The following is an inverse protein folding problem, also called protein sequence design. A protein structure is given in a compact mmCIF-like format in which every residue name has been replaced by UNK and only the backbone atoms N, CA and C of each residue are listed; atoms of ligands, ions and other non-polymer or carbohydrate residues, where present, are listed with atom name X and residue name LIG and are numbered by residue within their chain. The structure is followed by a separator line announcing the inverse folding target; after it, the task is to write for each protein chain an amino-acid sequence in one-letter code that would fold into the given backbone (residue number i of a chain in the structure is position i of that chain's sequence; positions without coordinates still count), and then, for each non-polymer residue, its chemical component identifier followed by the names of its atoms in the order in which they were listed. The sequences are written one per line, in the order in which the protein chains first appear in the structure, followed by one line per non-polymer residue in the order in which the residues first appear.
data_IF_236912210275
#
_entry.id   IF_236912210275
#
_cell.length_a   1.000
_cell.length_b   1.000
_cell.length_c   1.000
_cell.angle_alpha   90.00
_cell.angle_beta   90.00
_cell.angle_gamma   90.00
#
_symmetry.space_group_name_H-M   'P 1'
#
loop_
_entity.id
_entity.type
_entity.pdbx_description
1 polymer ?
#
# COMPACT_ATOMS: atom_id res chain seq x y z
N UNK A 1 19.19 -62.85 5.00
CA UNK A 1 19.75 -62.94 6.28
C UNK A 1 21.27 -62.64 6.50
N UNK A 2 21.26 -61.35 6.94
CA UNK A 2 22.25 -60.66 7.98
C UNK A 2 21.69 -59.94 9.09
N UNK A 3 21.22 -60.86 10.46
CA UNK A 3 21.37 -59.81 11.80
C UNK A 3 22.83 -59.29 12.03
N UNK A 4 22.82 -58.42 12.07
CA UNK A 4 23.67 -57.88 13.60
C UNK A 4 23.88 -56.32 13.37
N UNK A 5 23.77 -55.98 14.32
CA UNK A 5 24.24 -54.43 15.09
C UNK A 5 23.11 -53.28 14.38
N UNK A 6 21.63 -53.27 14.72
CA UNK A 6 20.96 -52.52 14.59
C UNK A 6 21.29 -51.81 16.47
N UNK A 7 21.94 -50.58 16.99
CA UNK A 7 22.13 -50.03 18.04
C UNK A 7 21.01 -48.91 17.84
N UNK A 8 19.61 -49.44 18.59
CA UNK A 8 18.51 -48.12 18.32
C UNK A 8 18.78 -46.98 19.30
N UNK A 9 19.55 -47.00 20.14
CA UNK A 9 19.74 -45.87 21.29
C UNK A 9 20.64 -44.85 20.65
N UNK A 10 21.65 -45.13 19.11
CA UNK A 10 22.19 -44.02 18.82
C UNK A 10 21.32 -43.57 17.10
N UNK A 11 20.87 -44.37 16.51
CA UNK A 11 19.96 -43.79 15.72
C UNK A 11 18.34 -42.93 15.72
N UNK A 12 18.12 -42.64 16.91
CA UNK A 12 17.35 -41.56 18.04
C UNK A 12 18.22 -40.51 18.09
N UNK A 13 19.24 -40.70 18.72
CA UNK A 13 20.04 -38.99 18.42
C UNK A 13 20.22 -38.40 17.85
N UNK A 14 20.73 -39.06 16.36
CA UNK A 14 20.59 -38.82 15.05
C UNK A 14 19.41 -37.95 14.26
N UNK A 15 18.09 -39.08 14.48
CA UNK A 15 16.81 -38.61 14.27
C UNK A 15 16.45 -37.57 14.89
N UNK A 16 16.84 -37.28 15.89
CA UNK A 16 16.23 -36.18 17.17
C UNK A 16 17.37 -34.89 16.63
N UNK A 17 18.40 -35.02 16.34
CA UNK A 17 19.30 -33.84 15.52
C UNK A 17 18.86 -33.31 14.39
N UNK A 18 18.70 -34.60 13.47
CA UNK A 18 17.76 -33.82 11.95
C UNK A 18 16.62 -33.09 12.08
N UNK A 19 15.75 -33.63 12.66
CA UNK A 19 14.82 -32.84 13.22
C UNK A 19 14.69 -31.26 14.05
N UNK A 20 15.54 -31.34 14.92
CA UNK A 20 16.44 -29.99 15.20
C UNK A 20 16.69 -29.03 13.96
N UNK A 21 16.90 -29.84 13.26
CA UNK A 21 17.99 -28.80 12.49
C UNK A 21 16.79 -27.82 11.55
N UNK A 22 15.71 -29.58 11.04
CA UNK A 22 14.80 -28.99 9.86
C UNK A 22 14.46 -27.71 10.66
N UNK A 23 13.71 -27.98 11.81
CA UNK A 23 12.85 -27.11 12.60
C UNK A 23 13.50 -26.16 13.03
N UNK A 24 14.40 -25.87 12.85
CA UNK A 24 15.85 -24.55 13.13
C UNK A 24 15.01 -23.79 11.64
N UNK A 25 15.24 -24.52 10.59
CA UNK A 25 15.23 -23.67 8.97
C UNK A 25 13.91 -23.55 9.40
N UNK A 26 12.81 -24.56 9.20
CA UNK A 26 12.24 -23.79 9.24
C UNK A 26 10.83 -22.47 9.98
N UNK A 27 11.75 -22.67 11.70
CA UNK A 27 11.41 -21.56 12.40
C UNK A 27 11.63 -19.71 11.50
N UNK A 28 13.27 -20.33 11.14
CA UNK A 28 13.64 -19.29 10.39
C UNK A 28 12.99 -18.97 9.65
N UNK A 29 12.34 -19.84 8.40
CA UNK A 29 11.88 -19.36 7.28
C UNK A 29 10.39 -18.78 8.06
N UNK A 30 9.95 -19.59 8.83
CA UNK A 30 9.10 -18.94 9.40
C UNK A 30 8.49 -17.16 10.24
N UNK A 31 9.88 -16.95 10.53
CA UNK A 31 9.82 -15.68 11.31
C UNK A 31 10.26 -14.65 10.59
N UNK A 32 11.18 -15.14 9.37
CA UNK A 32 11.21 -14.28 7.58
C UNK A 32 10.20 -13.91 7.42
N UNK A 33 9.09 -14.57 6.96
CA UNK A 33 7.61 -14.61 6.13
C UNK A 33 6.75 -13.45 6.84
N UNK A 34 7.07 -13.69 8.57
CA UNK A 34 6.47 -13.15 9.45
C UNK A 34 6.77 -11.53 9.48
N UNK A 35 8.21 -11.73 9.43
CA UNK A 35 8.95 -10.11 9.17
C UNK A 35 8.25 -9.26 7.65
N UNK A 36 8.64 -10.10 6.79
CA UNK A 36 8.16 -9.58 5.52
C UNK A 36 6.74 -9.34 5.62
N UNK A 37 6.22 -9.44 6.21
CA UNK A 37 4.71 -10.16 6.02
C UNK A 37 4.06 -8.35 6.74
N UNK A 38 4.55 -7.82 7.88
CA UNK A 38 5.04 -7.32 9.00
C UNK A 38 5.46 -5.86 8.29
N UNK A 39 6.41 -5.53 7.12
CA UNK A 39 7.52 -4.34 6.33
C UNK A 39 6.28 -4.35 5.40
N UNK A 40 5.53 -4.99 4.56
CA UNK A 40 4.49 -5.21 3.83
C UNK A 40 3.06 -4.57 4.01
N UNK A 41 2.83 -4.25 4.75
CA UNK A 41 2.28 -4.25 5.33
C UNK A 41 1.10 -2.67 5.00
N UNK A 42 -0.10 -2.31 4.17
CA UNK A 42 -0.03 -0.76 3.92
C UNK A 42 -0.73 -0.70 5.23
N UNK A 43 0.06 0.86 5.33
CA UNK A 43 0.12 1.74 6.82
C UNK A 43 -0.83 3.11 6.48
N UNK A 44 -0.79 3.78 5.62
CA UNK A 44 -1.64 4.57 5.13
C UNK A 44 -2.03 4.66 3.51
N UNK A 45 -3.14 5.37 3.31
CA UNK A 45 -3.69 5.58 2.02
C UNK A 45 -4.03 6.87 1.48
N UNK A 46 -3.14 7.94 1.56
CA UNK A 46 -2.38 9.16 1.47
C UNK A 46 -3.20 9.98 0.07
N UNK A 47 -3.99 10.70 0.35
CA UNK A 47 -4.95 11.36 -0.95
C UNK A 47 -4.17 12.59 -0.87
N UNK A 48 -3.60 12.28 -2.50
CA UNK A 48 -2.59 13.59 -3.02
C UNK A 48 -2.88 14.20 -4.04
N UNK A 49 -4.16 15.14 -3.99
CA UNK A 49 -4.63 16.17 -5.28
C UNK A 49 -5.57 15.69 -6.15
N UNK A 50 -5.07 14.41 -6.20
CA UNK A 50 -6.00 13.85 -7.55
C UNK A 50 -5.89 12.24 -7.41
N UNK A 51 -5.11 12.10 -6.59
CA UNK A 51 -4.43 10.62 -6.37
C UNK A 51 -4.78 10.17 -4.86
N UNK A 52 -4.85 8.38 -4.91
CA UNK A 52 -4.93 7.90 -3.96
C UNK A 52 -3.49 7.00 -3.54
N UNK A 53 -2.13 7.30 -2.84
CA UNK A 53 -1.54 6.61 -2.88
C UNK A 53 -1.43 5.55 -1.55
N UNK A 54 -1.24 4.52 -1.77
CA UNK A 54 -0.79 3.66 -0.70
C UNK A 54 0.57 2.97 -0.18
N UNK A 55 0.69 3.76 1.18
CA UNK A 55 2.18 3.35 1.87
C UNK A 55 2.03 2.46 2.35
N UNK A 56 3.06 1.58 2.00
CA UNK A 56 3.46 0.73 2.77
C UNK A 56 4.60 0.98 4.51
N UNK A 57 4.81 0.21 5.58
CA UNK A 57 5.34 0.64 6.57
C UNK A 57 7.15 0.60 5.98
N UNK A 58 7.32 -0.52 5.30
CA UNK A 58 8.63 -0.51 4.89
C UNK A 58 8.99 1.07 3.97
N UNK A 59 7.83 1.70 3.57
CA UNK A 59 8.60 2.74 3.30
C UNK A 59 9.07 4.50 3.53
N UNK A 60 8.22 4.46 4.60
CA UNK A 60 8.38 5.17 6.19
C UNK A 60 9.54 5.37 6.49
N UNK A 61 10.30 5.81 6.43
CA UNK A 61 11.72 6.19 6.96
C UNK A 61 11.65 6.58 8.62
N UNK A 62 11.67 6.13 9.36
CA UNK A 62 12.45 6.51 10.79
C UNK A 62 12.48 7.70 11.32
N UNK A 63 13.37 7.98 9.94
CA UNK A 63 13.94 9.64 10.37
C UNK A 63 13.16 10.72 9.84
N UNK A 64 12.20 10.44 9.29
CA UNK A 64 11.13 11.23 8.93
C UNK A 64 10.08 11.62 9.73
N UNK A 65 9.95 10.07 10.07
CA UNK A 65 8.96 10.50 11.26
C UNK A 65 9.09 11.57 12.81
N UNK A 66 10.65 12.07 13.13
CA UNK A 66 10.54 13.23 13.95
C UNK A 66 9.92 14.29 13.48
N UNK A 67 9.83 14.66 12.46
CA UNK A 67 8.67 15.78 11.39
C UNK A 67 7.71 15.83 11.18
N UNK A 68 6.93 14.55 12.21
CA UNK A 68 5.45 14.56 11.75
C UNK A 68 4.92 14.90 13.51
N UNK A 69 3.26 15.57 13.33
CA UNK A 69 2.55 15.70 14.50
C UNK A 69 2.45 14.76 14.90
N UNK A 70 2.43 14.85 16.23
CA UNK A 70 2.42 13.88 17.54
C UNK A 70 1.39 12.80 16.96
N UNK A 71 0.19 12.38 16.32
CA UNK A 71 -0.63 11.83 15.94
C UNK A 71 -0.48 10.91 14.48
N UNK A 72 0.93 11.12 13.72
CA UNK A 72 1.29 10.63 12.55
C UNK A 72 2.78 9.94 12.69
N UNK A 73 3.44 10.10 14.11
CA UNK A 73 4.46 9.71 14.48
C UNK A 73 4.53 7.90 14.91
N UNK A 74 3.78 7.57 15.06
CA UNK A 74 3.13 6.33 15.05
C UNK A 74 2.41 5.74 13.97
N UNK A 75 2.64 4.36 13.45
CA UNK A 75 2.29 4.02 12.45
C UNK A 75 0.83 2.52 12.88
N UNK A 76 0.04 2.66 12.18
CA UNK A 76 -1.20 2.15 12.37
C UNK A 76 -0.85 0.66 12.47
N UNK A 77 -1.47 -0.57 13.28
CA UNK A 77 -1.09 -1.27 13.60
C UNK A 77 -2.47 -2.27 13.18
N UNK A 78 -3.60 -2.07 13.16
CA UNK A 78 -4.98 -2.31 13.13
C UNK A 78 -5.25 -1.71 11.24
N UNK A 79 -4.66 -2.31 10.30
CA UNK A 79 -5.42 -1.57 8.96
C UNK A 79 -4.89 0.03 8.30
N UNK A 80 -5.50 0.23 7.11
CA UNK A 80 -4.43 1.41 6.62
C UNK A 80 -5.47 2.89 7.19
N UNK A 81 -4.94 3.95 7.39
CA UNK A 81 -5.47 4.79 7.72
C UNK A 81 -5.28 5.70 6.56
N UNK A 82 -7.18 6.36 6.01
CA UNK A 82 -7.02 7.39 5.25
C UNK A 82 -5.71 8.90 5.89
N UNK A 83 -5.64 9.50 5.07
CA UNK A 83 -4.52 10.94 5.25
C UNK A 83 -4.52 11.80 3.84
N UNK A 84 -4.78 12.95 4.32
CA UNK A 84 -4.28 13.73 3.31
C UNK A 84 -2.90 14.75 3.38
N UNK A 85 -2.54 14.99 2.51
CA UNK A 85 -1.11 15.96 2.45
C UNK A 85 -1.55 17.07 2.00
N UNK A 86 -0.91 17.94 2.75
CA UNK A 86 -0.80 19.50 2.96
C UNK A 86 0.28 19.76 1.92
N UNK A 87 0.20 20.29 0.37
CA UNK A 87 1.39 20.90 0.22
C UNK A 87 2.11 22.05 0.52
N UNK A 88 3.54 21.98 0.54
CA UNK A 88 4.25 23.55 1.18
C UNK A 88 3.59 24.40 0.40
N UNK A 89 3.45 25.71 1.05
CA UNK A 89 3.52 26.85 0.77
C UNK A 89 4.45 27.97 -0.21
N UNK A 90 5.64 27.36 0.95
CA UNK A 90 6.56 28.10 0.75
C UNK A 90 7.50 27.55 -0.98
N UNK A 91 8.15 28.30 -1.92
CA UNK A 91 8.62 28.30 -3.07
C UNK A 91 9.81 27.74 -2.91
N UNK A 92 10.56 27.17 -1.70
CA UNK A 92 11.75 26.63 -1.42
C UNK A 92 11.97 25.55 -0.88
N UNK A 93 10.89 25.19 0.30
CA UNK A 93 10.36 23.47 0.51
C UNK A 93 9.57 22.58 -1.10
N UNK A 94 8.88 23.27 -1.92
CA UNK A 94 8.17 23.05 -2.85
C UNK A 94 9.54 22.29 -4.16
N UNK A 95 10.31 23.40 -4.11
CA UNK A 95 11.62 22.92 -4.68
C UNK A 95 12.18 21.63 -4.31
N UNK A 96 12.61 21.96 -3.11
CA UNK A 96 13.31 21.03 -2.21
C UNK A 96 12.31 19.53 -2.49
N UNK A 97 10.94 19.38 -2.29
CA UNK A 97 9.76 18.28 -2.20
C UNK A 97 10.05 17.79 -4.15
N UNK A 98 10.02 18.84 -4.87
CA UNK A 98 10.44 18.29 -6.48
C UNK A 98 11.88 17.32 -6.41
N UNK A 99 12.79 18.01 -5.82
CA UNK A 99 14.20 17.46 -6.14
C UNK A 99 14.23 15.65 -4.75
N UNK A 100 12.79 15.86 -4.13
CA UNK A 100 13.14 14.63 -3.30
C UNK A 100 12.36 13.76 -4.20
N UNK A 101 11.64 14.00 -4.85
CA UNK A 101 10.48 12.94 -5.46
C UNK A 101 11.21 12.60 -7.43
N UNK A 102 12.27 13.27 -7.22
CA UNK A 102 13.55 12.81 -8.49
C UNK A 102 13.84 11.60 -7.33
N UNK A 103 14.19 11.79 -6.39
CA UNK A 103 15.10 11.09 -5.95
C UNK A 103 14.09 9.64 -5.33
N UNK A 104 13.08 9.48 -5.82
CA UNK A 104 12.05 8.57 -5.48
C UNK A 104 11.39 9.11 -3.80
N UNK A 105 11.24 9.92 -3.69
CA UNK A 105 10.74 10.41 -1.87
C UNK A 105 9.82 11.63 -2.53
N UNK A 106 8.74 11.17 -2.84
CA UNK A 106 7.56 12.57 -3.04
C UNK A 106 6.99 12.64 -1.62
N UNK A 107 5.83 13.13 -1.74
CA UNK A 107 5.51 13.64 -0.61
C UNK A 107 4.68 12.47 0.02
N UNK A 108 3.68 11.79 -0.53
CA UNK A 108 3.04 10.87 0.45
C UNK A 108 3.99 9.79 1.33
N UNK A 109 5.77 10.18 0.91
CA UNK A 109 6.46 9.44 1.79
C UNK A 109 6.89 10.50 2.94
N UNK A 110 6.47 11.84 2.71
CA UNK A 110 6.70 12.58 3.92
C UNK A 110 5.75 12.70 5.27
N UNK A 111 5.86 12.56 6.05
CA UNK A 111 4.73 12.08 7.24
C UNK A 111 5.16 13.89 7.79
N UNK A 112 5.51 14.81 7.55
CA UNK A 112 6.03 16.05 7.92
C UNK A 112 4.51 16.69 7.10
N UNK A 113 4.01 16.44 6.34
CA UNK A 113 2.71 17.07 5.24
C UNK A 113 1.74 16.33 5.84
N UNK A 114 1.52 15.04 6.97
CA UNK A 114 0.14 14.25 7.03
C UNK A 114 -0.32 15.12 8.03
N UNK A 115 -1.93 15.10 7.22
CA UNK A 115 -3.30 15.81 7.74
C UNK A 115 -4.58 14.64 7.92
N UNK A 116 -5.11 15.10 8.61
CA UNK A 116 -6.67 14.24 8.80
C UNK A 116 -7.38 14.89 7.33
N UNK A 117 -7.86 14.01 6.77
CA UNK A 117 -8.78 14.54 5.55
C UNK A 117 -9.91 15.43 5.73
N UNK A 118 -10.39 16.17 5.14
CA UNK A 118 -11.64 16.71 5.72
C UNK A 118 -13.11 16.18 4.90
N UNK A 119 -14.13 16.30 5.95
CA UNK A 119 -14.99 14.95 5.26
C UNK A 119 -15.61 15.41 3.78
N UNK A 120 -15.65 14.29 3.00
CA UNK A 120 -15.78 14.84 1.48
C UNK A 120 -14.62 14.91 0.57
N UNK A 121 -13.55 15.58 1.01
CA UNK A 121 -12.64 16.22 0.35
C UNK A 121 -11.53 15.34 -0.99
N UNK A 122 -11.79 14.22 -0.57
CA UNK A 122 -11.42 13.33 -1.61
C UNK A 122 -11.73 12.80 -2.55
N UNK A 123 -13.53 13.10 -2.38
CA UNK A 123 -14.76 12.88 -3.52
C UNK A 123 -14.97 14.46 -4.17
N UNK A 124 -14.32 15.31 -3.18
CA UNK A 124 -14.51 16.60 -4.11
C UNK A 124 -13.79 16.88 -5.21
N UNK A 125 -12.71 16.39 -4.90
CA UNK A 125 -11.61 16.19 -6.10
C UNK A 125 -11.27 14.92 -6.91
N UNK A 126 -12.46 13.72 -6.63
CA UNK A 126 -12.70 12.79 -7.79
C UNK A 126 -12.58 13.31 -9.27
N UNK A 127 -12.20 12.74 -9.91
CA UNK A 127 -12.78 13.03 -11.62
C UNK A 127 -13.98 12.05 -11.75
N UNK A 128 -14.64 12.97 -12.79
CA UNK A 128 -16.27 12.58 -13.11
C UNK A 128 -16.01 11.30 -14.29
N UNK A 129 -16.90 10.67 -14.56
CA UNK A 129 -17.43 9.61 -15.55
C UNK A 129 -16.86 10.17 -16.59
N UNK A 130 -16.76 11.02 -17.56
CA UNK A 130 -16.24 11.67 -18.46
C UNK A 130 -15.27 12.15 -18.64
N UNK A 131 -14.07 12.18 -17.48
CA UNK A 131 -12.80 11.54 -17.81
C UNK A 131 -12.23 10.42 -18.00
N UNK A 132 -12.77 9.24 -17.30
CA UNK A 132 -12.23 8.30 -16.74
C UNK A 132 -11.80 7.84 -18.49
N UNK A 133 -12.56 7.63 -19.75
CA UNK A 133 -12.21 7.26 -21.13
C UNK A 133 -11.08 7.90 -21.26
N UNK A 134 -11.64 9.47 -20.98
CA UNK A 134 -10.20 10.51 -21.98
C UNK A 134 -8.78 10.00 -21.11
N UNK A 135 -8.51 9.99 -19.74
CA UNK A 135 -7.24 10.05 -19.23
C UNK A 135 -6.86 8.58 -18.78
N UNK A 136 -7.69 7.24 -19.31
CA UNK A 136 -7.25 6.17 -18.95
C UNK A 136 -7.25 5.52 -20.14
N UNK A 137 -8.57 5.91 -20.79
CA UNK A 137 -8.85 4.96 -22.27
C UNK A 137 -9.27 3.65 -21.66
N UNK A 138 -9.85 3.56 -20.80
CA UNK A 138 -10.69 2.28 -20.29
C UNK A 138 -12.23 2.47 -20.62
N UNK A 139 -12.69 1.51 -21.17
CA UNK A 139 -14.12 1.64 -22.20
C UNK A 139 -15.23 1.45 -20.64
N UNK A 140 -16.00 2.32 -20.43
CA UNK A 140 -17.15 2.02 -19.48
C UNK A 140 -17.55 0.34 -19.36
N UNK A 141 -17.48 -0.10 -20.47
CA UNK A 141 -17.83 -1.65 -21.06
C UNK A 141 -17.30 -2.61 -20.22
N UNK A 142 -16.20 -2.13 -19.94
CA UNK A 142 -15.66 -3.18 -19.15
C UNK A 142 -15.64 -3.09 -17.26
N UNK A 143 -16.37 -2.03 -17.14
CA UNK A 143 -16.27 -1.84 -15.66
C UNK A 143 -17.44 -2.71 -15.27
N UNK A 144 -17.68 -2.97 -13.88
CA UNK A 144 -18.72 -3.75 -13.18
C UNK A 144 -20.11 -3.13 -13.67
N UNK A 145 -20.88 -4.58 -13.83
CA UNK A 145 -22.29 -4.01 -14.43
C UNK A 145 -23.24 -2.89 -13.38
N UNK A 146 -22.50 -2.80 -12.41
CA UNK A 146 -23.42 -2.50 -11.56
C UNK A 146 -22.92 -0.58 -11.01
N UNK A 147 -21.71 -0.18 -11.83
CA UNK A 147 -21.61 0.43 -11.46
C UNK A 147 -21.36 1.47 -13.35
N UNK A 148 -21.48 1.05 -14.52
CA UNK A 148 -20.76 1.65 -15.64
C UNK A 148 -22.85 2.27 -16.05
N UNK A 149 -23.70 2.10 -15.48
CA UNK A 149 -24.97 2.34 -15.65
C UNK A 149 -25.46 3.64 -14.33
N UNK A 150 -24.78 3.62 -13.21
CA UNK A 150 -24.50 5.24 -12.50
C UNK A 150 -23.62 6.18 -12.35
N UNK A 151 -24.32 6.96 -12.01
CA UNK A 151 -23.32 8.75 -11.93
C UNK A 151 -22.11 8.07 -10.87
N UNK A 152 -20.95 8.15 -11.56
CA UNK A 152 -19.97 7.58 -10.76
C UNK A 152 -18.68 8.60 -10.62
N UNK A 153 -17.74 8.87 -9.42
CA UNK A 153 -16.88 9.93 -9.46
C UNK A 153 -15.42 7.95 -9.32
N UNK A 154 -14.64 8.22 -10.03
CA UNK A 154 -13.21 7.77 -9.93
C UNK A 154 -11.86 8.53 -9.38
N UNK A 155 -11.36 7.56 -8.75
CA UNK A 155 -9.90 8.08 -8.68
C UNK A 155 -8.79 7.05 -8.79
N UNK A 156 -7.67 7.41 -9.31
CA UNK A 156 -6.66 6.35 -9.47
C UNK A 156 -6.13 6.07 -8.55
N UNK A 157 -5.80 4.70 -7.59
CA UNK A 157 -5.17 4.23 -6.59
C UNK A 157 -3.88 3.95 -7.02
N UNK A 158 -2.98 4.43 -6.48
CA UNK A 158 -0.94 3.94 -6.51
C UNK A 158 -0.61 3.25 -5.82
N UNK A 159 -0.13 2.48 -6.08
CA UNK A 159 0.93 1.77 -5.01
C UNK A 159 2.67 1.22 -6.01
N UNK A 160 3.17 0.96 -4.68
CA UNK A 160 4.65 0.70 -5.21
C UNK A 160 4.36 -0.83 -5.89
N UNK A 161 3.41 -1.65 -5.50
CA UNK A 161 2.98 -2.92 -6.23
C UNK A 161 2.47 -2.99 -7.52
N UNK A 162 2.12 -1.72 -8.10
CA UNK A 162 0.71 -1.68 -9.13
C UNK A 162 -0.30 -0.51 -9.17
N UNK A 163 -0.62 -0.15 -9.85
CA UNK A 163 -2.09 1.26 -10.08
C UNK A 163 -3.40 0.58 -10.04
N UNK A 164 -4.55 0.66 -9.23
CA UNK A 164 -6.07 0.35 -9.74
C UNK A 164 -6.44 1.51 -9.75
N UNK A 165 -8.08 1.45 -10.02
CA UNK A 165 -9.00 2.57 -10.11
C UNK A 165 -9.89 2.12 -9.00
N UNK A 166 -10.07 3.38 -7.73
CA UNK A 166 -11.63 3.45 -6.98
C UNK A 166 -12.37 3.98 -7.99
N UNK A 167 -13.76 2.90 -7.82
CA UNK A 167 -14.73 3.82 -8.35
C UNK A 167 -15.75 4.34 -6.81
N UNK A 168 -16.58 5.44 -7.05
CA UNK A 168 -17.53 5.78 -5.73
C UNK A 168 -18.70 6.03 -6.82
N UNK A 169 -19.86 4.86 -5.65
CA UNK A 169 -21.30 5.36 -6.99
C UNK A 169 -21.88 6.23 -6.03
N UNK A 170 -22.82 6.66 -6.27
CA UNK A 170 -23.59 7.81 -5.90
C UNK A 170 -22.80 8.86 -4.88
N UNK A 171 -23.36 8.71 -3.62
CA UNK A 171 -23.29 9.71 -2.77
C UNK A 171 -22.75 8.77 -1.14
N UNK A 172 -22.39 7.54 -1.73
CA UNK A 172 -22.02 6.67 -0.73
C UNK A 172 -20.65 6.99 -0.08
N UNK A 173 -19.50 7.22 0.84
CA UNK A 173 -18.58 7.18 0.95
C UNK A 173 -17.97 5.83 1.36
N UNK A 174 -19.39 4.72 1.80
CA UNK A 174 -18.95 3.70 2.26
C UNK A 174 -18.85 2.36 1.56
N UNK A 175 -19.36 2.43 0.62
CA UNK A 175 -18.49 1.01 -0.40
C UNK A 175 -18.01 1.52 -2.22
N UNK A 176 -16.63 2.16 -1.75
CA UNK A 176 -15.67 2.23 -2.63
C UNK A 176 -15.77 0.95 -3.79
N UNK A 177 -15.61 0.77 -4.97
CA UNK A 177 -15.57 -0.49 -5.75
C UNK A 177 -13.87 -0.23 -6.57
N UNK A 178 -13.54 -1.57 -5.60
CA UNK A 178 -12.03 -1.61 -6.70
C UNK A 178 -11.75 -1.91 -7.80
N UNK A 179 -11.74 -1.70 -9.16
CA UNK A 179 -11.34 -1.76 -10.02
C UNK A 179 -9.75 -2.37 -10.66
N UNK A 180 -9.34 -3.69 -10.64
CA UNK A 180 -8.17 -3.97 -10.93
C UNK A 180 -7.71 -3.31 -12.41
N UNK A 181 -7.32 -2.22 -13.23
CA UNK A 181 -7.45 -1.99 -14.01
C UNK A 181 -6.46 -0.24 -13.80
N UNK A 182 -5.13 -0.79 -14.58
CA UNK A 182 -3.68 0.40 -14.68
C UNK A 182 -4.46 1.64 -15.25
N UNK A 183 -4.98 2.68 -14.51
CA UNK A 183 -4.89 3.70 -15.09
C UNK A 183 -3.66 4.54 -16.24
N UNK A 184 -2.93 4.07 -16.21
CA UNK A 184 -1.66 4.70 -16.42
C UNK A 184 -1.16 3.77 -17.65
N UNK A 185 -1.37 2.23 -18.01
CA UNK A 185 -0.72 1.84 -18.92
C UNK A 185 -0.78 2.34 -20.17
N UNK A 186 -1.39 3.17 -20.63
CA UNK A 186 -1.17 3.77 -22.36
C UNK A 186 -0.12 5.26 -22.51
N UNK A 187 0.33 5.49 -21.40
CA UNK A 187 0.67 7.25 -21.34
C UNK A 187 2.09 7.03 -22.11
N UNK A 188 2.43 6.00 -23.04
CA UNK A 188 3.65 5.67 -23.11
C UNK A 188 4.08 6.20 -24.70
#
# INVERSE_FOLDING_TARGET
MSLVIFNPVKVRKEMVRDYLVVGLIQFSALSYGIYSVYLARPVYVVFVKDRLDVVVAAELDAADMHGADDGFTRLPLLGPKTICVDYPADPQERSELLWSAVQGKDIQLQPRYYRDCEQGEVRSHAYGRDQLEKLTQIKRSSLPLNVGDQDFSWLPVVSRFGSWIVIFVGDSDTRPVYVNANPFANTG
#
